data_IF_367740835020
#
_entry.id   IF_367740835020
#
_cell.length_a   1.000
_cell.length_b   1.000
_cell.length_c   1.000
_cell.angle_alpha   90.00
_cell.angle_beta   90.00
_cell.angle_gamma   90.00
#
_symmetry.space_group_name_H-M   'P 1'
#
loop_
_entity.id
_entity.type
_entity.pdbx_description
1 polymer ?
#
# COMPACT_ATOMS: atom_id res chain seq x y z
N UNK A 1 -17.91 -31.19 31.23
CA UNK A 1 -17.77 -30.42 29.93
C UNK A 1 -16.42 -30.69 29.49
N UNK A 2 -16.51 -30.97 27.86
CA UNK A 2 -15.35 -31.34 27.40
C UNK A 2 -14.96 -29.88 27.12
N UNK A 3 -13.41 -30.41 27.44
CA UNK A 3 -12.58 -29.34 27.16
C UNK A 3 -11.94 -28.88 26.08
N UNK A 4 -12.40 -27.68 25.24
CA UNK A 4 -11.73 -27.06 24.10
C UNK A 4 -10.29 -27.19 23.68
N UNK A 5 -10.40 -28.25 22.72
CA UNK A 5 -8.25 -28.62 22.27
C UNK A 5 -7.67 -28.06 22.12
N UNK A 6 -8.27 -25.79 21.85
CA UNK A 6 -7.64 -25.05 21.62
C UNK A 6 -7.78 -24.13 23.13
N UNK A 7 -8.15 -24.32 24.17
CA UNK A 7 -7.83 -23.98 25.47
C UNK A 7 -7.15 -23.22 25.96
N UNK A 8 -6.08 -24.17 26.29
CA UNK A 8 -4.35 -24.12 26.80
C UNK A 8 -3.72 -23.20 25.81
N UNK A 9 -4.04 -23.37 24.32
CA UNK A 9 -2.96 -22.48 23.86
C UNK A 9 -3.55 -20.90 23.48
N UNK A 10 -5.21 -20.85 23.86
CA UNK A 10 -5.68 -19.73 23.62
C UNK A 10 -5.58 -19.06 25.23
N UNK A 11 -5.03 -19.84 26.46
CA UNK A 11 -4.49 -19.36 27.73
C UNK A 11 -3.20 -18.51 27.58
N UNK A 12 -2.64 -18.84 26.79
CA UNK A 12 -1.21 -18.62 26.50
C UNK A 12 -0.88 -17.18 25.71
N UNK A 13 -2.15 -17.26 25.45
CA UNK A 13 -2.50 -15.63 24.52
C UNK A 13 -2.12 -14.30 24.73
N UNK A 14 -1.36 -13.40 24.43
CA UNK A 14 -2.15 -12.22 25.00
C UNK A 14 -3.23 -11.57 24.17
N UNK A 15 -4.12 -10.53 25.76
CA UNK A 15 -4.94 -9.99 25.01
C UNK A 15 -5.33 -9.42 23.85
N UNK A 16 -4.24 -8.74 23.39
CA UNK A 16 -4.55 -8.23 21.88
C UNK A 16 -4.50 -9.30 20.78
N UNK A 17 -3.80 -10.08 21.05
CA UNK A 17 -3.78 -11.53 20.06
C UNK A 17 -5.07 -12.10 20.34
N UNK A 18 -5.90 -12.28 21.53
CA UNK A 18 -7.13 -13.12 21.89
C UNK A 18 -8.35 -11.97 20.98
N UNK A 19 -8.00 -10.85 21.25
CA UNK A 19 -8.71 -9.35 20.35
C UNK A 19 -8.82 -9.99 18.79
N UNK A 20 -7.64 -9.77 18.48
CA UNK A 20 -7.53 -10.09 16.74
C UNK A 20 -7.93 -11.06 16.12
N UNK A 21 -7.89 -12.49 17.09
CA UNK A 21 -8.18 -13.85 16.63
C UNK A 21 -9.54 -13.46 16.06
N UNK A 22 -10.35 -12.96 17.62
CA UNK A 22 -12.11 -12.99 17.34
C UNK A 22 -12.56 -12.00 16.76
N UNK A 23 -12.08 -10.99 16.11
CA UNK A 23 -12.11 -10.19 15.17
C UNK A 23 -11.56 -10.01 13.50
N UNK A 24 -10.16 -9.37 13.56
CA UNK A 24 -9.84 -9.07 12.31
C UNK A 24 -9.24 -10.41 11.63
N UNK A 25 -8.64 -11.43 12.30
CA UNK A 25 -8.21 -13.04 12.07
C UNK A 25 -9.10 -13.50 12.08
N UNK A 26 -10.54 -13.41 12.11
CA UNK A 26 -11.64 -14.49 12.71
C UNK A 26 -11.38 -15.71 11.30
N UNK A 27 -11.54 -15.13 10.02
CA UNK A 27 -11.57 -16.07 9.30
C UNK A 27 -10.66 -17.28 8.75
N UNK A 28 -9.35 -16.50 9.57
CA UNK A 28 -7.74 -17.40 9.53
C UNK A 28 -7.76 -18.74 10.36
N UNK A 29 -9.13 -18.75 11.32
CA UNK A 29 -8.46 -20.10 12.68
C UNK A 29 -9.61 -20.63 12.60
N UNK A 30 -10.09 -21.82 13.20
CA UNK A 30 -11.00 -22.71 13.31
C UNK A 30 -12.31 -22.23 14.45
N UNK A 31 -13.39 -22.63 14.03
CA UNK A 31 -14.46 -21.86 14.69
C UNK A 31 -14.42 -22.27 16.20
N UNK A 32 -13.96 -23.63 16.38
CA UNK A 32 -13.45 -23.96 17.90
C UNK A 32 -12.56 -23.44 18.31
N UNK A 33 -11.18 -22.70 17.84
CA UNK A 33 -10.33 -21.75 18.72
C UNK A 33 -10.43 -20.26 18.52
N UNK A 34 -11.29 -19.86 17.47
CA UNK A 34 -12.49 -18.61 18.05
C UNK A 34 -13.17 -18.64 19.37
N UNK A 35 -13.96 -19.79 19.62
CA UNK A 35 -15.17 -20.21 20.29
C UNK A 35 -13.76 -19.87 21.83
N UNK A 36 -12.93 -20.89 21.90
CA UNK A 36 -11.81 -20.92 22.96
C UNK A 36 -11.31 -19.67 23.53
N UNK A 37 -10.60 -18.83 22.22
CA UNK A 37 -10.47 -17.39 22.27
C UNK A 37 -11.79 -16.15 23.33
N UNK A 38 -13.17 -16.34 22.70
CA UNK A 38 -13.81 -15.32 23.54
C UNK A 38 -14.04 -16.28 24.64
N UNK A 39 -14.36 -17.36 24.62
CA UNK A 39 -14.30 -17.79 26.74
C UNK A 39 -13.27 -17.51 27.20
N UNK A 40 -11.84 -17.25 26.94
CA UNK A 40 -10.49 -16.89 27.62
C UNK A 40 -10.83 -15.52 27.52
N UNK A 41 -11.07 -14.38 26.41
CA UNK A 41 -11.63 -13.16 26.93
C UNK A 41 -12.56 -12.87 27.99
N UNK A 42 -13.78 -13.57 27.92
CA UNK A 42 -14.74 -13.29 29.23
C UNK A 42 -14.37 -13.78 30.28
N UNK A 43 -13.10 -14.96 30.43
CA UNK A 43 -12.39 -15.29 31.89
C UNK A 43 -11.53 -14.35 32.33
N UNK A 44 -11.01 -13.72 31.13
CA UNK A 44 -9.97 -12.03 31.85
C UNK A 44 -10.99 -10.85 31.93
N UNK A 45 -12.32 -11.21 31.89
CA UNK A 45 -13.36 -9.98 32.02
C UNK A 45 -13.29 -8.28 30.88
N UNK A 46 -12.56 -9.24 30.06
CA UNK A 46 -12.50 -8.80 28.57
C UNK A 46 -13.66 -8.34 27.75
N UNK A 47 -14.72 -7.42 27.95
CA UNK A 47 -16.03 -7.22 27.14
C UNK A 47 -15.92 -7.16 25.35
N UNK A 48 -16.50 -7.43 24.82
CA UNK A 48 -16.33 -7.15 23.46
C UNK A 48 -16.80 -5.28 23.56
N UNK A 49 -17.56 -4.75 24.28
CA UNK A 49 -17.44 -3.13 24.54
C UNK A 49 -15.84 -2.43 24.58
N UNK A 50 -14.74 -3.19 25.07
CA UNK A 50 -13.69 -2.93 25.62
C UNK A 50 -12.78 -2.92 24.36
N UNK A 51 -12.93 -4.14 22.99
CA UNK A 51 -12.16 -3.93 22.50
C UNK A 51 -12.93 -3.36 20.82
N UNK A 52 -14.13 -3.35 20.58
CA UNK A 52 -15.20 -2.95 19.31
C UNK A 52 -15.20 -1.83 19.05
N UNK A 53 -14.37 -0.93 19.96
CA UNK A 53 -14.52 0.44 19.66
C UNK A 53 -13.08 0.85 18.51
N UNK A 54 -11.90 0.45 19.16
CA UNK A 54 -10.35 0.03 18.96
C UNK A 54 -10.66 -0.59 17.68
N UNK A 55 -10.50 -1.49 17.70
CA UNK A 55 -11.03 -2.30 16.10
C UNK A 55 -11.73 -1.64 14.89
N UNK A 56 -12.47 -0.79 15.41
CA UNK A 56 -13.46 -0.34 14.23
C UNK A 56 -12.87 1.42 14.06
N UNK A 57 -11.98 1.86 14.72
CA UNK A 57 -11.15 3.17 14.80
C UNK A 57 -9.69 2.70 13.56
N UNK A 58 -9.50 1.87 14.64
CA UNK A 58 -7.98 1.42 13.28
C UNK A 58 -8.28 0.70 12.31
N UNK A 59 -9.43 -0.08 11.85
CA UNK A 59 -9.99 -0.20 10.56
C UNK A 59 -10.14 0.71 9.71
N UNK A 60 -11.39 1.78 10.39
CA UNK A 60 -11.14 3.27 9.58
C UNK A 60 -9.99 3.63 9.26
N UNK A 61 -8.83 3.92 9.99
CA UNK A 61 -7.56 4.45 9.59
C UNK A 61 -7.06 3.71 8.71
N UNK A 62 -6.99 2.74 8.97
CA UNK A 62 -6.11 1.17 7.73
C UNK A 62 -7.03 1.62 6.04
N UNK A 63 -8.29 1.51 6.12
CA UNK A 63 -9.02 1.82 5.00
C UNK A 63 -8.80 3.49 4.85
N UNK A 64 -8.61 4.44 5.30
CA UNK A 64 -8.32 5.75 4.89
C UNK A 64 -7.19 5.84 4.44
N UNK A 65 -5.78 5.22 4.61
CA UNK A 65 -4.65 5.18 4.35
C UNK A 65 -4.39 4.35 3.38
N UNK A 66 -5.03 3.18 3.20
CA UNK A 66 -5.60 2.04 1.73
C UNK A 66 -5.69 2.94 0.78
N UNK A 67 -6.63 4.38 0.52
CA UNK A 67 -7.56 4.89 -0.08
C UNK A 67 -6.59 6.35 -1.01
N UNK A 68 -5.71 6.47 0.51
CA UNK A 68 -4.36 7.50 0.44
C UNK A 68 -3.32 7.33 -0.64
N UNK A 69 -3.37 5.53 -0.23
CA UNK A 69 -1.93 5.01 -1.02
C UNK A 69 -2.57 5.20 -2.30
N UNK A 70 -3.78 4.22 -2.38
CA UNK A 70 -4.45 4.22 -4.32
C UNK A 70 -4.62 5.14 -4.58
N UNK A 71 -5.44 6.24 -4.17
CA UNK A 71 -5.18 7.90 -4.71
C UNK A 71 -3.84 8.61 -5.35
N UNK A 72 -2.67 8.41 -4.10
CA UNK A 72 -1.41 8.75 -4.78
C UNK A 72 -0.80 8.26 -5.81
N UNK A 73 -1.50 6.94 -5.93
CA UNK A 73 -1.10 6.23 -7.65
C UNK A 73 -1.35 6.54 -8.73
N UNK A 74 -2.29 7.04 -8.54
CA UNK A 74 -3.27 7.27 -9.40
C UNK A 74 -2.99 8.91 -10.22
N UNK A 75 -2.15 9.86 -9.43
CA UNK A 75 -1.98 10.97 -9.82
C UNK A 75 -1.62 11.05 -11.40
N UNK A 76 -2.18 11.71 -12.17
CA UNK A 76 -1.37 11.56 -13.64
C UNK A 76 -0.60 12.84 -13.32
N UNK A 77 0.77 12.85 -14.42
CA UNK A 77 1.64 13.45 -14.38
C UNK A 77 1.14 14.75 -14.83
N UNK A 78 1.61 15.80 -14.15
CA UNK A 78 0.88 17.22 -14.95
C UNK A 78 1.32 17.55 -15.90
N UNK A 79 0.31 18.17 -17.11
CA UNK A 79 0.92 18.54 -18.33
C UNK A 79 2.16 19.64 -18.29
N UNK A 80 2.41 20.17 -16.89
CA UNK A 80 3.85 20.97 -17.12
C UNK A 80 4.91 20.26 -17.16
N UNK A 81 4.90 19.39 -16.35
CA UNK A 81 6.07 18.16 -15.86
C UNK A 81 6.38 17.76 -17.18
N UNK A 82 5.36 17.17 -18.03
CA UNK A 82 5.16 16.68 -19.15
C UNK A 82 6.12 17.33 -20.41
N UNK A 83 5.77 18.69 -20.14
CA UNK A 83 6.28 19.68 -21.13
C UNK A 83 7.89 20.15 -20.70
N UNK A 84 8.42 19.69 -19.48
CA UNK A 84 9.65 20.19 -19.06
C UNK A 84 10.43 19.04 -19.46
N UNK A 85 9.80 17.58 -19.17
CA UNK A 85 10.70 16.54 -19.29
C UNK A 85 10.64 16.76 -21.10
N UNK A 86 10.29 16.54 -22.21
CA UNK A 86 10.27 17.30 -23.32
C UNK A 86 11.04 17.96 -23.67
N UNK A 87 10.89 18.98 -23.46
CA UNK A 87 12.08 20.06 -23.48
C UNK A 87 13.06 20.24 -23.11
N UNK A 88 13.50 19.41 -22.09
CA UNK A 88 14.99 19.14 -21.45
C UNK A 88 14.96 17.72 -21.27
N UNK A 89 15.01 17.02 -21.59
CA UNK A 89 15.25 15.49 -21.54
C UNK A 89 16.79 15.02 -21.31
N UNK A 90 17.22 15.65 -19.99
CA UNK A 90 18.52 14.91 -19.56
C UNK A 90 18.03 13.57 -18.78
N UNK A 91 19.03 13.44 -19.03
CA UNK A 91 19.09 11.76 -18.37
C UNK A 91 19.02 11.52 -17.40
N UNK A 92 19.12 12.50 -16.19
CA UNK A 92 18.70 12.62 -14.92
C UNK A 92 17.52 11.97 -14.42
N UNK A 93 16.33 12.75 -15.50
CA UNK A 93 15.02 12.59 -15.00
C UNK A 93 14.39 11.08 -15.58
N UNK A 94 15.21 10.31 -16.16
CA UNK A 94 14.92 8.53 -16.27
C UNK A 94 15.17 7.97 -15.10
N UNK A 95 16.39 8.50 -14.41
CA UNK A 95 16.64 8.31 -13.03
C UNK A 95 15.65 8.34 -12.47
N UNK A 96 15.03 9.56 -12.32
CA UNK A 96 14.31 9.82 -11.32
C UNK A 96 13.06 8.98 -11.88
N UNK A 97 12.66 8.65 -13.09
CA UNK A 97 11.15 7.91 -13.04
C UNK A 97 11.76 6.85 -12.53
N UNK A 98 12.10 6.04 -12.79
CA UNK A 98 12.52 4.58 -12.40
C UNK A 98 12.86 4.79 -11.05
N UNK A 99 13.16 5.76 -10.53
CA UNK A 99 13.13 5.33 -9.11
C UNK A 99 11.82 5.47 -8.11
N UNK A 100 10.84 6.54 -9.09
CA UNK A 100 9.05 6.86 -8.54
C UNK A 100 8.73 5.51 -9.03
N UNK A 101 8.96 4.62 -10.01
CA UNK A 101 8.20 3.08 -10.23
C UNK A 101 8.46 2.26 -9.26
N UNK A 102 9.87 2.15 -8.74
CA UNK A 102 10.53 1.48 -7.68
C UNK A 102 9.62 1.91 -6.26
N UNK A 103 9.25 2.83 -6.06
CA UNK A 103 8.81 3.68 -4.76
C UNK A 103 6.77 3.53 -5.24
N UNK A 104 6.62 3.03 -5.99
CA UNK A 104 5.20 2.59 -6.16
C UNK A 104 4.42 3.77 -6.96
N UNK A 105 5.41 4.67 -7.31
CA UNK A 105 4.37 5.73 -8.31
C UNK A 105 4.56 5.62 -9.77
N UNK A 106 3.97 4.13 -10.09
CA UNK A 106 4.17 3.94 -11.43
C UNK A 106 3.28 4.35 -12.55
N UNK A 107 2.38 5.19 -12.34
CA UNK A 107 1.92 6.24 -13.32
C UNK A 107 2.40 7.29 -13.56
N UNK A 108 3.11 8.13 -12.62
CA UNK A 108 4.12 8.99 -13.17
C UNK A 108 5.32 8.81 -13.50
N UNK A 109 6.01 8.06 -12.87
CA UNK A 109 7.55 7.38 -13.22
C UNK A 109 7.31 6.62 -15.09
N UNK A 110 6.55 6.38 -15.34
CA UNK A 110 6.24 5.52 -16.89
C UNK A 110 6.17 6.86 -17.25
N UNK A 111 5.33 7.81 -17.34
CA UNK A 111 4.84 9.15 -17.88
C UNK A 111 6.35 10.24 -17.92
N UNK A 112 7.09 10.20 -17.04
CA UNK A 112 8.33 11.09 -16.90
C UNK A 112 9.13 10.47 -18.08
N UNK A 113 9.64 9.10 -17.56
CA UNK A 113 10.20 8.03 -19.03
C UNK A 113 10.00 8.06 -20.55
N UNK A 114 8.88 8.21 -20.47
CA UNK A 114 8.19 8.54 -21.82
C UNK A 114 8.99 9.78 -22.65
N UNK A 115 8.19 10.87 -22.26
CA UNK A 115 8.25 12.00 -22.28
C UNK A 115 9.73 12.54 -22.32
N UNK A 116 10.94 12.22 -21.41
CA UNK A 116 11.98 11.99 -21.90
C UNK A 116 12.86 11.91 -22.52
N UNK A 117 12.34 10.06 -23.40
CA UNK A 117 12.80 9.60 -24.08
C UNK A 117 12.13 10.62 -25.22
N UNK A 118 11.24 10.76 -25.64
CA UNK A 118 10.49 11.26 -26.55
C UNK A 118 11.45 12.52 -27.00
N UNK A 119 11.42 13.45 -25.86
CA UNK A 119 12.41 14.58 -26.45
C UNK A 119 14.03 14.12 -26.75
N UNK A 120 14.38 13.56 -25.90
CA UNK A 120 15.65 13.09 -26.95
C UNK A 120 15.78 12.47 -27.98
N UNK A 121 14.59 11.32 -28.39
CA UNK A 121 14.98 11.35 -29.73
C UNK A 121 14.09 12.54 -30.83
N UNK A 122 13.34 13.51 -30.34
CA UNK A 122 13.24 14.78 -31.05
C UNK A 122 14.75 15.77 -31.55
N UNK A 123 15.59 15.91 -30.27
CA UNK A 123 16.79 16.33 -30.64
C UNK A 123 17.65 15.73 -31.31
N UNK A 124 17.84 14.04 -30.95
CA UNK A 124 19.04 13.64 -31.52
C UNK A 124 18.46 13.90 -33.55
N UNK A 125 16.99 13.64 -33.66
CA UNK A 125 16.59 13.55 -35.10
C UNK A 125 17.55 15.55 -35.76
N UNK A 126 16.60 16.59 -34.29
CA UNK A 126 17.22 17.79 -35.55
C UNK A 126 18.63 17.89 -35.17
N UNK A 127 19.53 17.56 -34.28
CA UNK A 127 20.73 17.40 -34.24
C UNK A 127 21.31 16.70 -35.90
N UNK A 128 21.03 15.98 -36.25
CA UNK A 128 20.98 15.32 -37.75
C UNK A 128 20.72 15.67 -38.55
N UNK A 129 19.33 16.70 -38.67
CA UNK A 129 19.18 17.62 -39.39
C UNK A 129 19.88 18.72 -39.84
N UNK A 130 20.56 19.42 -38.47
CA UNK A 130 21.42 20.32 -38.80
C UNK A 130 23.21 20.24 -38.93
N UNK A 131 23.35 18.84 -38.92
CA UNK A 131 24.57 18.52 -39.75
C UNK A 131 24.80 17.82 -40.95
N UNK A 132 23.13 17.76 -41.34
CA UNK A 132 23.20 17.49 -42.68
C UNK A 132 23.02 18.48 -43.98
N UNK A 133 22.57 19.84 -43.43
CA UNK A 133 22.44 20.95 -43.42
C UNK A 133 23.06 22.10 -43.61
N UNK A 134 24.79 21.97 -42.62
CA UNK A 134 25.55 22.80 -42.61
C UNK A 134 26.93 22.20 -43.30
#
# INVERSE_FOLDING_TARGET
METNKFSVVMSEKVDMELVRIVTSERADYQPEAVIAAEEELKRRNITPSMYQDYTKEVEKLIEVEKEKEVEKQRLPLSAWVKAIAFLFPFPLLLIIGLALILFGYQTCGKGLCKWTLLGWLFYFILLMFCEIFL
#
